data_IF_139104717928
#
_entry.id   IF_139104717928
#
_cell.length_a   1.000
_cell.length_b   1.000
_cell.length_c   1.000
_cell.angle_alpha   90.00
_cell.angle_beta   90.00
_cell.angle_gamma   90.00
#
_symmetry.space_group_name_H-M   'P 1'
#
loop_
_entity.id
_entity.type
_entity.pdbx_description
1 polymer ?
#
# COMPACT_ATOMS: atom_id res chain seq x y z
N UNK A 1 -11.66 5.92 1.79
CA UNK A 1 -12.47 4.71 0.74
C UNK A 1 -12.78 5.38 -0.25
N UNK A 2 -13.30 6.71 -0.51
CA UNK A 2 -13.96 7.44 -1.51
C UNK A 2 -12.82 8.09 -2.04
N UNK A 3 -11.91 8.58 -1.92
CA UNK A 3 -10.62 9.37 -2.47
C UNK A 3 -10.26 7.95 -3.62
N UNK A 4 -9.90 6.67 -2.72
CA UNK A 4 -9.03 5.57 -3.83
C UNK A 4 -10.03 5.36 -5.04
N UNK A 5 -11.49 4.77 -4.44
CA UNK A 5 -12.71 4.87 -5.43
C UNK A 5 -12.54 5.53 -6.60
N UNK A 6 -12.84 7.03 -6.28
CA UNK A 6 -13.24 8.20 -6.99
C UNK A 6 -11.69 8.57 -8.22
N UNK A 7 -10.26 7.85 -7.71
CA UNK A 7 -8.80 8.23 -8.43
C UNK A 7 -9.38 6.69 -9.43
N UNK A 8 -9.84 5.68 -8.99
CA UNK A 8 -9.94 4.66 -9.94
C UNK A 8 -11.13 5.20 -11.16
N UNK A 9 -11.83 5.51 -10.46
CA UNK A 9 -12.90 6.29 -11.47
C UNK A 9 -12.94 7.41 -12.20
N UNK A 10 -11.59 7.98 -12.27
CA UNK A 10 -10.71 9.17 -12.68
C UNK A 10 -9.87 8.46 -14.15
N UNK A 11 -9.22 7.16 -13.50
CA UNK A 11 -8.17 6.39 -14.24
C UNK A 11 -8.27 5.80 -15.45
N UNK A 12 -9.73 4.69 -15.02
CA UNK A 12 -10.38 4.51 -15.92
C UNK A 12 -11.06 4.66 -16.92
N UNK A 13 -11.49 5.92 -16.96
CA UNK A 13 -11.88 6.71 -18.22
C UNK A 13 -10.84 7.28 -19.21
N UNK A 14 -9.89 7.05 -18.77
CA UNK A 14 -8.55 7.31 -19.70
C UNK A 14 -7.84 5.84 -19.83
N UNK A 15 -7.47 5.03 -19.24
CA UNK A 15 -6.82 4.21 -18.93
C UNK A 15 -6.64 3.19 -18.13
N UNK A 16 -6.16 1.96 -17.97
CA UNK A 16 -5.88 0.95 -17.09
C UNK A 16 -5.62 1.49 -16.22
N UNK A 17 -6.33 1.35 -15.04
CA UNK A 17 -5.81 1.21 -12.98
C UNK A 17 -5.60 -0.20 -12.49
N UNK A 18 -4.30 -0.27 -11.41
CA UNK A 18 -4.07 -1.46 -10.75
C UNK A 18 -4.01 -1.13 -9.14
N UNK A 19 -4.32 -0.79 -8.28
CA UNK A 19 -4.59 -0.73 -7.05
C UNK A 19 -3.52 -1.88 -6.27
N UNK A 20 -2.39 -1.45 -6.04
CA UNK A 20 -1.93 -2.02 -5.17
C UNK A 20 -1.94 -1.98 -3.55
N UNK A 21 -2.06 -3.04 -2.73
CA UNK A 21 -2.67 -3.10 -1.12
C UNK A 21 -1.12 -3.29 -0.66
N UNK A 22 0.12 -2.85 -0.38
CA UNK A 22 0.99 -3.26 0.30
C UNK A 22 0.61 -3.29 1.89
N UNK A 23 0.32 -4.67 2.15
CA UNK A 23 -0.10 -5.09 3.01
C UNK A 23 0.44 -5.36 4.11
N UNK A 24 1.74 -4.85 4.52
CA UNK A 24 2.83 -5.53 5.61
C UNK A 24 2.00 -4.64 6.93
N UNK A 25 1.57 -5.62 7.87
CA UNK A 25 1.46 -5.41 9.10
C UNK A 25 2.27 -4.21 9.82
N UNK A 26 1.43 -3.68 10.49
CA UNK A 26 1.97 -2.31 11.63
C UNK A 26 2.94 -2.61 12.18
N UNK A 27 3.58 -3.90 12.34
CA UNK A 27 4.11 -3.97 13.93
C UNK A 27 5.91 -4.33 13.12
N UNK A 28 5.23 -4.72 11.73
CA UNK A 28 6.61 -4.82 10.87
C UNK A 28 7.20 -3.29 10.46
N UNK A 29 5.99 -2.72 10.16
CA UNK A 29 6.40 -1.22 9.51
C UNK A 29 6.99 -0.49 10.80
N UNK A 30 6.53 -0.58 11.91
CA UNK A 30 7.17 0.17 13.50
C UNK A 30 8.68 -0.49 13.92
N UNK A 31 8.48 -1.51 13.38
CA UNK A 31 10.00 -2.50 13.34
C UNK A 31 11.14 -1.88 12.75
N UNK A 32 10.53 -1.40 11.67
CA UNK A 32 11.57 -0.75 10.59
C UNK A 32 11.45 0.95 10.81
N UNK A 33 11.29 1.33 11.34
CA UNK A 33 10.73 2.78 11.87
C UNK A 33 12.01 3.82 11.48
N UNK A 34 12.50 3.88 9.86
CA UNK A 34 13.71 4.42 9.63
C UNK A 34 14.07 5.65 9.67
N UNK A 35 12.47 6.36 10.49
CA UNK A 35 12.86 7.93 10.03
C UNK A 35 12.20 8.09 11.47
N UNK A 36 12.20 7.15 12.71
CA UNK A 36 11.56 7.37 13.75
C UNK A 36 10.49 8.35 13.59
N UNK A 37 9.48 8.37 12.61
CA UNK A 37 8.47 8.65 12.48
C UNK A 37 7.34 7.93 13.13
N UNK A 38 7.23 6.69 13.17
CA UNK A 38 5.98 5.32 14.27
C UNK A 38 6.38 5.86 15.78
N UNK A 39 7.93 6.06 15.97
CA UNK A 39 8.10 6.78 17.29
C UNK A 39 7.47 7.98 18.15
N UNK A 40 7.80 9.14 17.41
CA UNK A 40 7.26 10.46 17.28
C UNK A 40 5.84 10.73 17.42
N UNK A 41 4.86 9.40 16.24
CA UNK A 41 3.63 9.50 16.52
C UNK A 41 2.99 8.85 17.58
N UNK A 42 3.91 7.98 18.42
CA UNK A 42 3.28 7.01 19.65
C UNK A 42 3.55 7.76 20.84
N UNK A 43 4.25 8.93 20.27
CA UNK A 43 4.54 10.36 21.77
C UNK A 43 4.17 11.17 21.57
N UNK A 44 2.97 11.14 20.56
CA UNK A 44 1.60 12.51 20.42
C UNK A 44 2.43 13.15 20.26
N UNK A 45 3.79 13.18 19.31
CA UNK A 45 4.19 14.48 18.56
C UNK A 45 4.15 14.70 16.86
N UNK A 46 3.39 13.69 16.25
CA UNK A 46 2.52 13.56 15.10
C UNK A 46 1.06 13.13 15.60
N UNK A 47 0.65 14.44 15.16
CA UNK A 47 -1.27 14.04 15.03
C UNK A 47 -1.14 13.55 14.00
N UNK A 48 -2.45 12.95 14.22
CA UNK A 48 -3.43 12.33 13.22
C UNK A 48 -2.09 11.33 11.65
N UNK A 49 -1.08 10.19 12.78
CA UNK A 49 -0.77 9.53 12.37
C UNK A 49 -1.67 7.86 11.52
N UNK A 50 -1.50 7.94 10.27
CA UNK A 50 -1.98 6.79 9.93
C UNK A 50 -1.41 5.19 10.28
N UNK A 51 -2.78 4.60 10.36
CA UNK A 51 -2.27 3.15 11.79
C UNK A 51 -1.70 3.73 13.15
N UNK A 52 -1.78 4.20 13.39
CA UNK A 52 -1.31 4.74 15.25
C UNK A 52 -2.33 5.55 15.55
N UNK A 53 -2.89 7.00 14.99
CA UNK A 53 -3.91 7.80 15.58
C UNK A 53 -4.81 7.77 14.93
N UNK A 54 -4.87 7.53 13.57
CA UNK A 54 -5.84 7.55 12.31
C UNK A 54 -6.23 6.03 11.89
N UNK A 55 -6.92 5.81 11.69
CA UNK A 55 -6.93 4.01 10.79
C UNK A 55 -6.78 3.94 9.72
N UNK A 56 -5.75 3.18 8.85
CA UNK A 56 -5.41 2.70 7.77
C UNK A 56 -6.95 1.89 7.20
N UNK A 57 -7.27 2.51 6.19
CA UNK A 57 -8.70 1.51 5.40
C UNK A 57 -7.96 0.78 4.40
N UNK A 58 -8.40 -0.50 4.87
CA UNK A 58 -7.82 -1.64 3.69
C UNK A 58 -8.36 -1.52 2.44
N UNK A 59 -7.69 -1.55 1.33
CA UNK A 59 -8.77 -1.66 0.01
C UNK A 59 -9.46 -2.98 0.22
N UNK A 60 -10.94 -2.89 -0.26
CA UNK A 60 -11.94 -4.01 0.13
C UNK A 60 -11.54 -5.21 -1.44
N UNK A 61 -11.14 -4.36 -2.97
CA UNK A 61 -10.72 -5.29 -3.84
C UNK A 61 -9.24 -5.01 -4.59
N UNK A 62 -8.49 -4.18 -3.83
CA UNK A 62 -6.94 -4.14 -4.63
C UNK A 62 -6.82 -5.50 -6.13
N UNK A 63 -6.59 -5.38 -6.83
CA UNK A 63 -5.89 -5.96 -8.30
C UNK A 63 -4.67 -6.84 -7.25
N UNK A 64 -3.74 -6.20 -6.64
CA UNK A 64 -2.59 -6.98 -5.66
C UNK A 64 -2.53 -6.56 -4.18
N UNK A 65 -2.61 -7.55 -3.39
CA UNK A 65 -1.99 -7.31 -2.37
C UNK A 65 -1.16 -7.98 -1.68
N UNK A 66 -0.03 -7.43 -1.57
CA UNK A 66 1.59 -7.48 -0.97
C UNK A 66 1.90 -7.64 0.12
N UNK A 67 2.40 -8.29 1.34
CA UNK A 67 3.39 -8.39 2.58
C UNK A 67 4.55 -8.19 2.36
N UNK A 68 5.07 -7.33 2.89
CA UNK A 68 6.24 -7.43 2.83
C UNK A 68 7.26 -8.21 3.92
N UNK A 69 6.59 -8.53 4.87
CA UNK A 69 7.30 -9.20 5.76
C UNK A 69 8.09 -10.61 5.15
N UNK A 70 8.99 -10.16 5.92
CA UNK A 70 10.10 -11.43 4.98
C UNK A 70 10.03 -11.13 3.03
N UNK A 71 9.55 -10.07 2.48
CA UNK A 71 9.96 -10.38 1.25
C UNK A 71 10.74 -9.40 0.78
N UNK A 72 11.87 -9.44 0.02
CA UNK A 72 12.79 -8.86 -0.45
C UNK A 72 12.26 -7.73 -1.55
N UNK A 73 12.93 -6.62 -2.31
CA UNK A 73 12.26 -5.55 -2.62
C UNK A 73 12.03 -6.18 -4.20
N UNK A 74 12.79 -7.10 -4.78
CA UNK A 74 13.04 -7.61 -6.37
C UNK A 74 12.06 -9.11 -6.10
N UNK A 75 11.78 -9.45 -5.22
CA UNK A 75 10.49 -10.36 -4.93
C UNK A 75 9.18 -9.66 -5.27
N UNK A 76 9.31 -8.63 -4.30
CA UNK A 76 7.83 -7.51 -4.32
C UNK A 76 7.20 -7.41 -5.49
N UNK A 77 8.89 -6.73 -5.79
CA UNK A 77 8.27 -5.77 -7.93
C UNK A 77 7.75 -7.13 -8.63
N UNK A 78 9.00 -8.29 -8.55
CA UNK A 78 8.30 -9.27 -9.25
C UNK A 78 6.74 -9.90 -9.19
N UNK A 79 6.06 -9.77 -8.36
CA UNK A 79 4.76 -10.00 -8.02
C UNK A 79 3.69 -9.05 -9.02
N UNK A 80 4.29 -7.60 -8.85
CA UNK A 80 3.94 -6.52 -9.37
C UNK A 80 3.76 -6.85 -11.01
N UNK A 81 4.86 -7.16 -11.30
CA UNK A 81 5.48 -7.63 -13.45
C UNK A 81 4.38 -8.55 -13.55
N UNK A 82 4.22 -9.41 -12.54
CA UNK A 82 3.51 -10.95 -12.97
C UNK A 82 1.82 -10.23 -13.05
N UNK A 83 1.52 -9.48 -11.70
CA UNK A 83 0.03 -9.09 -12.41
C UNK A 83 0.06 -8.04 -13.41
N UNK A 84 1.15 -7.06 -13.78
CA UNK A 84 0.64 -6.68 -15.05
C UNK A 84 1.06 -7.45 -16.28
N UNK A 85 1.37 -8.48 -16.04
CA UNK A 85 1.34 -9.29 -17.75
C UNK A 85 0.26 -9.97 -17.34
N UNK A 86 -0.20 -10.32 -16.20
CA UNK A 86 -1.85 -11.16 -16.21
C UNK A 86 -2.76 -10.23 -16.60
N UNK A 87 -2.99 -9.22 -16.36
CA UNK A 87 -3.64 -8.23 -17.27
C UNK A 87 -3.49 -7.56 -18.41
N UNK A 88 -2.51 -8.18 -18.78
CA UNK A 88 -1.76 -7.73 -20.39
C UNK A 88 -1.50 -6.50 -20.44
N UNK A 89 -0.65 -5.68 -19.87
CA UNK A 89 -0.34 -4.47 -19.70
C UNK A 89 1.22 -4.83 -20.23
N UNK A 90 1.71 -5.77 -19.98
CA UNK A 90 3.10 -5.82 -20.28
C UNK A 90 3.51 -7.16 -21.39
N UNK A 91 4.21 -7.43 -21.95
CA UNK A 91 4.45 -8.90 -22.89
C UNK A 91 5.78 -8.91 -22.52
#
# INVERSE_FOLDING_TARGET
RQTRRDVRAMIESVGGFVEIHVATPIETCEGRDRKGLYAKARAGLIPEFTGVSDPYEIPENPELAIDTTGLGIDEAVQQILLKLEHEGYLR
#
